data_IF_286705541364
#
_entry.id   IF_286705541364
#
_cell.length_a   1.000
_cell.length_b   1.000
_cell.length_c   1.000
_cell.angle_alpha   90.00
_cell.angle_beta   90.00
_cell.angle_gamma   90.00
#
_symmetry.space_group_name_H-M   'P 1'
#
loop_
_entity.id
_entity.type
_entity.pdbx_description
1 polymer ?
#
# COMPACT_ATOMS: atom_id res chain seq x y z
N UNK A 1 -12.49 34.43 4.05
CA UNK A 1 -12.83 33.81 2.19
C UNK A 1 -11.14 33.73 1.65
N UNK A 2 -9.94 34.08 1.71
CA UNK A 2 -8.71 33.55 1.70
C UNK A 2 -8.24 31.94 1.55
N UNK A 3 -9.08 31.79 2.92
CA UNK A 3 -8.50 30.08 3.90
C UNK A 3 -9.43 29.25 2.43
N UNK A 4 -10.28 29.85 2.33
CA UNK A 4 -11.27 28.45 1.51
C UNK A 4 -10.81 28.61 0.06
N UNK A 5 -9.94 29.55 -0.60
CA UNK A 5 -9.85 29.39 -1.83
C UNK A 5 -8.64 28.44 -1.81
N UNK A 6 -7.27 28.65 -0.76
CA UNK A 6 -6.18 27.82 -0.55
C UNK A 6 -7.05 27.02 -0.35
N UNK A 7 -7.45 26.57 0.42
CA UNK A 7 -8.23 24.47 0.34
C UNK A 7 -8.69 24.24 -0.61
N UNK A 8 -9.35 24.97 -1.48
CA UNK A 8 -9.59 24.59 -2.81
C UNK A 8 -8.12 24.50 -3.85
N UNK A 9 -7.28 25.16 -3.71
CA UNK A 9 -6.07 24.81 -4.39
C UNK A 9 -5.63 23.59 -4.25
N UNK A 10 -4.76 23.64 -2.77
CA UNK A 10 -4.71 22.35 -2.53
C UNK A 10 -5.15 20.95 -2.54
N UNK A 11 -6.65 20.96 -2.95
CA UNK A 11 -7.28 19.92 -3.27
C UNK A 11 -6.98 19.75 -4.63
N UNK A 12 -7.17 20.29 -5.51
CA UNK A 12 -6.59 20.61 -6.57
C UNK A 12 -5.82 20.07 -7.37
N UNK A 13 -4.20 20.56 -7.11
CA UNK A 13 -3.06 20.57 -7.26
C UNK A 13 -2.78 18.77 -6.12
N UNK A 14 -3.62 18.00 -5.14
CA UNK A 14 -3.48 16.87 -5.07
C UNK A 14 -3.78 15.79 -5.46
N UNK A 15 -5.12 16.72 -6.41
CA UNK A 15 -5.61 15.68 -7.64
C UNK A 15 -4.93 15.70 -9.08
N UNK A 16 -4.08 16.87 -9.41
CA UNK A 16 -3.20 16.92 -10.51
C UNK A 16 -1.89 15.97 -9.86
N UNK A 17 -1.08 16.05 -9.21
CA UNK A 17 -0.21 14.81 -8.28
C UNK A 17 -0.82 13.39 -8.92
N UNK A 18 -1.74 13.46 -8.26
CA UNK A 18 -1.97 12.08 -8.67
C UNK A 18 -2.31 11.44 -10.20
N UNK A 19 -3.10 12.52 -10.77
CA UNK A 19 -3.22 12.24 -12.52
C UNK A 19 -1.55 12.30 -12.92
N UNK A 20 -0.70 12.79 -12.66
CA UNK A 20 0.41 12.50 -12.94
C UNK A 20 1.13 11.27 -12.54
N UNK A 21 0.89 10.89 -11.46
CA UNK A 21 1.50 9.90 -11.44
C UNK A 21 0.78 8.67 -12.02
N UNK A 22 -0.34 8.90 -12.72
CA UNK A 22 -1.23 7.61 -12.99
C UNK A 22 -0.44 7.97 -14.99
N UNK A 23 -0.54 8.91 -15.05
CA UNK A 23 0.67 8.72 -16.34
C UNK A 23 1.81 8.37 -16.51
N UNK A 24 2.28 8.57 -15.57
CA UNK A 24 3.96 8.31 -15.57
C UNK A 24 3.66 6.59 -14.96
N UNK A 25 3.30 6.07 -14.48
CA UNK A 25 2.97 4.65 -14.52
C UNK A 25 2.05 4.12 -15.84
N UNK A 26 1.45 4.58 -16.52
CA UNK A 26 1.21 4.20 -17.92
C UNK A 26 2.00 4.02 -18.88
N UNK A 27 3.20 4.81 -18.45
CA UNK A 27 4.40 4.88 -19.70
C UNK A 27 5.04 3.69 -18.98
N UNK A 28 5.38 3.22 -17.91
CA UNK A 28 5.68 2.04 -17.37
C UNK A 28 5.34 0.95 -17.92
N UNK A 29 3.83 0.76 -17.84
CA UNK A 29 3.07 -0.35 -18.25
C UNK A 29 3.29 -0.31 -19.96
N UNK A 30 3.19 0.41 -20.52
CA UNK A 30 3.67 1.00 -21.90
C UNK A 30 4.83 0.00 -22.10
N UNK A 31 5.85 0.18 -21.96
CA UNK A 31 7.41 -0.16 -21.64
C UNK A 31 7.41 -1.41 -21.57
N UNK A 32 6.74 -1.91 -20.48
CA UNK A 32 6.94 -3.53 -19.92
C UNK A 32 5.97 -4.15 -20.48
N UNK A 33 4.40 -4.10 -21.81
CA UNK A 33 3.59 -4.54 -22.53
C UNK A 33 5.05 -4.68 -23.70
N UNK A 34 5.68 -3.82 -24.16
CA UNK A 34 6.59 -4.19 -25.36
C UNK A 34 7.68 -4.79 -24.97
N UNK A 35 8.15 -4.39 -23.76
CA UNK A 35 9.22 -6.02 -23.54
C UNK A 35 8.63 -7.33 -23.40
N UNK A 36 7.80 -7.82 -22.87
CA UNK A 36 6.67 -8.70 -22.95
C UNK A 36 6.58 -9.24 -23.89
N UNK A 37 6.23 -8.27 -25.16
CA UNK A 37 5.48 -8.62 -26.76
C UNK A 37 6.88 -9.12 -27.42
N UNK A 38 8.44 -8.06 -27.10
CA UNK A 38 9.34 -8.33 -28.01
C UNK A 38 10.61 -9.86 -26.96
N UNK A 39 9.69 -10.62 -26.51
CA UNK A 39 10.50 -11.65 -25.37
C UNK A 39 9.18 -12.66 -25.64
N UNK A 40 8.04 -12.64 -26.38
CA UNK A 40 7.14 -13.51 -26.25
C UNK A 40 6.88 -15.11 -26.76
N UNK A 41 8.33 -15.01 -27.27
CA UNK A 41 8.75 -16.74 -27.60
C UNK A 41 9.57 -17.32 -26.65
N UNK A 42 10.37 -16.45 -26.24
CA UNK A 42 11.04 -17.36 -24.64
C UNK A 42 10.03 -17.66 -23.61
N UNK A 43 9.29 -16.74 -23.31
CA UNK A 43 7.95 -16.61 -22.23
C UNK A 43 7.16 -17.63 -22.45
N UNK A 44 6.56 -17.68 -23.96
CA UNK A 44 5.92 -18.65 -24.41
C UNK A 44 6.53 -20.65 -24.07
N UNK A 45 7.96 -20.64 -24.21
CA UNK A 45 8.44 -21.89 -24.19
C UNK A 45 8.95 -22.12 -23.28
N UNK A 46 9.26 -21.34 -21.95
CA UNK A 46 9.97 -21.45 -20.61
C UNK A 46 8.58 -21.91 -19.82
N UNK A 47 9.02 -22.76 -18.76
CA UNK A 47 7.86 -23.06 -17.33
C UNK A 47 7.97 -22.28 -16.68
N UNK A 48 9.90 -21.57 -16.53
CA UNK A 48 9.77 -21.01 -15.16
C UNK A 48 9.98 -18.99 -15.90
N UNK A 49 9.29 -18.27 -14.74
CA UNK A 49 9.43 -16.97 -15.96
C UNK A 49 11.18 -16.18 -15.93
N UNK A 50 11.75 -16.10 -16.82
CA UNK A 50 13.53 -16.44 -16.85
C UNK A 50 13.14 -14.58 -16.11
N UNK A 51 14.73 -14.43 -15.97
CA UNK A 51 14.60 -13.09 -14.64
C UNK A 51 14.82 -11.93 -15.95
N UNK A 52 15.15 -11.80 -17.38
CA UNK A 52 14.76 -10.96 -17.72
C UNK A 52 13.73 -10.08 -17.71
N UNK A 53 12.93 -10.91 -18.53
CA UNK A 53 11.39 -10.22 -18.49
C UNK A 53 10.50 -10.40 -16.96
N UNK A 54 11.07 -10.76 -16.26
CA UNK A 54 10.39 -10.80 -14.69
C UNK A 54 10.09 -9.95 -14.16
N UNK A 55 10.98 -8.45 -14.42
CA UNK A 55 10.28 -7.16 -13.60
C UNK A 55 9.20 -7.00 -14.03
N UNK A 56 8.87 -7.20 -15.74
CA UNK A 56 8.15 -6.17 -16.58
C UNK A 56 6.78 -7.04 -16.08
N UNK A 57 6.49 -8.51 -16.19
CA UNK A 57 5.65 -9.27 -16.12
C UNK A 57 4.99 -8.89 -14.46
N UNK A 58 6.30 -9.02 -13.93
CA UNK A 58 5.33 -8.67 -12.23
C UNK A 58 5.27 -7.45 -12.30
N UNK A 59 5.43 -6.36 -12.45
CA UNK A 59 5.13 -4.92 -12.11
C UNK A 59 3.62 -4.72 -13.05
N UNK A 60 3.27 -5.60 -14.47
CA UNK A 60 2.05 -5.33 -15.35
C UNK A 60 1.17 -6.29 -14.22
N UNK A 61 1.37 -7.31 -13.38
CA UNK A 61 0.68 -8.22 -12.56
C UNK A 61 0.62 -7.24 -11.35
N UNK A 62 1.37 -5.80 -10.82
CA UNK A 62 0.94 -5.51 -9.81
C UNK A 62 0.17 -4.17 -10.40
N UNK A 63 0.07 -4.00 -11.38
CA UNK A 63 -0.42 -2.66 -12.04
C UNK A 63 -1.97 -3.03 -11.82
N UNK A 64 -2.55 -4.71 -12.22
CA UNK A 64 -4.17 -5.28 -12.59
C UNK A 64 -5.00 -4.65 -11.80
N UNK A 65 -4.72 -5.04 -10.29
CA UNK A 65 -5.96 -4.61 -9.11
C UNK A 65 -5.69 -3.37 -8.77
N UNK A 66 -4.89 -2.18 -9.71
CA UNK A 66 -4.40 -1.05 -9.62
C UNK A 66 -5.26 -0.16 -10.05
N UNK A 67 -5.10 -0.10 -11.42
CA UNK A 67 -4.80 0.36 -13.02
C UNK A 67 -6.57 -0.11 -13.43
N UNK A 68 -7.84 0.86 -12.75
CA UNK A 68 -9.58 0.48 -13.30
C UNK A 68 -9.51 0.56 -14.96
N UNK A 69 -9.17 1.50 -15.27
CA UNK A 69 -8.94 2.16 -16.19
C UNK A 69 -7.91 1.55 -17.64
N UNK A 70 -7.52 -0.01 -17.19
CA UNK A 70 -6.87 -0.92 -17.92
C UNK A 70 -7.71 -2.12 -17.98
N UNK A 71 -8.63 -2.37 -18.00
CA UNK A 71 -9.32 -3.97 -17.58
C UNK A 71 -8.52 -5.09 -18.16
N UNK A 72 -7.22 -4.72 -19.48
CA UNK A 72 -7.10 -6.12 -20.22
C UNK A 72 -5.89 -6.71 -19.20
N UNK A 73 -5.10 -5.41 -17.99
CA UNK A 73 -4.07 -5.87 -17.01
C UNK A 73 -5.01 -6.88 -16.30
N UNK A 74 -5.68 -6.89 -16.19
CA UNK A 74 -6.58 -7.94 -15.14
C UNK A 74 -6.02 -9.50 -15.91
N UNK A 75 -6.83 -9.20 -17.37
CA UNK A 75 -6.50 -10.52 -17.95
C UNK A 75 -5.22 -11.01 -18.23
N UNK A 76 -4.07 -10.11 -18.82
CA UNK A 76 -2.71 -10.79 -18.77
C UNK A 76 -2.04 -11.11 -17.14
N UNK A 77 -2.52 -10.96 -16.14
CA UNK A 77 -2.46 -11.21 -14.99
C UNK A 77 -2.99 -12.61 -14.86
N UNK A 78 -4.19 -13.04 -15.54
CA UNK A 78 -4.72 -14.41 -15.02
C UNK A 78 -3.75 -15.55 -16.32
N UNK A 79 -3.81 -14.71 -16.90
CA UNK A 79 -2.75 -15.18 -18.29
C UNK A 79 -1.35 -16.24 -17.57
N UNK A 80 -0.97 -14.94 -16.40
CA UNK A 80 0.54 -15.45 -15.97
C UNK A 80 0.34 -16.51 -14.87
N UNK A 81 -1.08 -16.06 -14.21
CA UNK A 81 -1.28 -17.29 -13.05
C UNK A 81 -1.70 -18.95 -13.96
N UNK A 82 -2.20 -18.86 -15.09
CA UNK A 82 -2.06 -19.55 -15.22
C UNK A 82 -0.66 -20.55 -15.51
N UNK A 83 0.18 -19.60 -15.68
CA UNK A 83 0.92 -20.20 -16.81
C UNK A 83 2.44 -20.32 -15.15
N UNK A 84 2.59 -19.08 -14.13
CA UNK A 84 3.52 -19.39 -13.49
C UNK A 84 3.59 -19.76 -12.00
N UNK A 85 1.87 -20.04 -11.94
CA UNK A 85 1.31 -20.22 -10.71
C UNK A 85 0.82 -19.12 -9.99
N UNK A 86 0.12 -18.89 -8.65
CA UNK A 86 -0.78 -18.15 -7.69
C UNK A 86 0.37 -17.84 -6.72
N UNK A 87 1.33 -18.43 -6.25
CA UNK A 87 2.71 -18.25 -5.71
C UNK A 87 3.61 -16.67 -6.77
N UNK A 88 3.71 -16.90 -7.83
CA UNK A 88 4.44 -16.03 -8.54
C UNK A 88 2.96 -14.50 -8.51
N UNK A 89 2.17 -14.82 -8.62
CA UNK A 89 1.24 -13.74 -9.01
C UNK A 89 0.84 -13.04 -7.02
N UNK A 90 0.68 -13.24 -6.81
CA UNK A 90 0.93 -13.09 -5.12
C UNK A 90 2.57 -12.53 -4.54
N UNK A 91 3.37 -13.00 -4.89
CA UNK A 91 4.68 -12.87 -4.42
C UNK A 91 4.74 -11.06 -5.22
N UNK A 92 3.95 -11.00 -6.46
CA UNK A 92 4.19 -9.87 -6.96
C UNK A 92 3.77 -8.98 -6.55
N UNK A 93 1.74 -9.31 -6.39
CA UNK A 93 0.82 -8.20 -5.48
C UNK A 93 1.26 -7.40 -3.93
N UNK A 94 1.98 -8.45 -3.39
CA UNK A 94 2.47 -8.41 -2.41
C UNK A 94 3.55 -7.37 -2.14
N UNK A 95 4.45 -7.45 -3.47
CA UNK A 95 5.62 -6.85 -3.14
C UNK A 95 6.77 -7.61 -2.67
N UNK A 96 6.81 -9.22 -2.58
CA UNK A 96 7.72 -10.10 -1.83
C UNK A 96 9.24 -9.71 -2.53
N UNK A 97 10.02 -9.65 -1.50
CA UNK A 97 11.21 -9.59 -1.90
C UNK A 97 12.13 -10.29 -3.10
N UNK A 98 11.35 -11.20 -3.69
CA UNK A 98 11.81 -12.07 -4.81
C UNK A 98 10.35 -11.86 -5.95
N UNK A 99 9.75 -11.18 -5.62
CA UNK A 99 8.85 -10.42 -6.68
C UNK A 99 9.27 -10.06 -7.83
N UNK A 100 10.49 -9.04 -7.69
CA UNK A 100 11.87 -8.05 -8.54
C UNK A 100 10.52 -7.05 -9.77
N UNK A 101 9.56 -6.33 -9.01
CA UNK A 101 8.96 -5.16 -9.39
C UNK A 101 9.95 -3.89 -9.48
N UNK A 102 9.85 -3.27 -10.34
CA UNK A 102 10.43 -1.68 -10.57
C UNK A 102 9.70 -1.23 -9.31
N UNK A 103 10.49 -0.47 -8.77
CA UNK A 103 10.28 0.84 -7.71
C UNK A 103 10.09 1.97 -8.08
N UNK A 104 9.99 2.37 -8.61
CA UNK A 104 10.12 3.63 -9.01
C UNK A 104 8.47 3.35 -9.57
N UNK A 105 7.74 2.79 -10.10
CA UNK A 105 6.89 1.98 -10.37
C UNK A 105 5.62 1.72 -9.39
N UNK A 106 6.60 1.03 -8.43
CA UNK A 106 5.71 0.88 -7.35
C UNK A 106 5.21 2.21 -6.72
N UNK A 107 6.18 3.43 -6.47
CA UNK A 107 6.21 4.50 -5.85
C UNK A 107 4.83 5.64 -6.91
N UNK A 108 4.89 5.14 -8.00
CA UNK A 108 3.80 5.59 -9.33
C UNK A 108 2.59 5.09 -8.47
N UNK A 109 2.10 3.66 -8.49
CA UNK A 109 1.03 3.02 -8.32
C UNK A 109 0.67 3.48 -6.85
N UNK A 110 1.47 4.00 -5.65
CA UNK A 110 1.24 4.49 -4.40
C UNK A 110 -0.01 5.44 -4.21
N UNK A 111 -1.52 4.79 -3.57
CA UNK A 111 -2.38 5.74 -3.54
C UNK A 111 -1.66 6.69 -2.37
N UNK A 112 -0.61 6.93 -2.15
CA UNK A 112 -0.22 7.72 -0.70
C UNK A 112 -0.63 9.50 -1.07
N UNK A 113 -1.30 9.77 0.00
CA UNK A 113 -1.18 11.72 0.11
C UNK A 113 -0.05 12.08 0.23
N UNK A 114 0.23 12.77 -1.26
CA UNK A 114 1.18 13.71 -1.78
C UNK A 114 1.53 14.71 -0.25
N UNK A 115 2.88 14.89 0.19
CA UNK A 115 3.45 15.87 1.33
C UNK A 115 2.74 17.26 1.00
N UNK A 116 2.88 18.39 2.37
CA UNK A 116 2.92 19.64 2.52
C UNK A 116 3.94 20.37 1.18
N UNK A 117 5.17 19.26 1.44
CA UNK A 117 6.37 19.89 0.43
C UNK A 117 5.77 19.68 -0.80
N UNK A 118 5.55 18.47 -1.36
CA UNK A 118 5.18 18.47 -2.58
C UNK A 118 4.45 19.24 -3.39
N UNK A 119 3.14 19.06 -2.77
CA UNK A 119 1.91 19.98 -2.96
C UNK A 119 2.57 21.71 -3.02
N UNK A 120 3.31 21.83 -2.17
CA UNK A 120 4.03 23.45 -2.13
C UNK A 120 4.71 23.63 -3.41
N UNK A 121 6.03 22.80 -3.68
CA UNK A 121 6.42 22.64 -4.29
C UNK A 121 5.77 22.82 -6.36
N UNK A 122 4.97 21.79 -6.39
CA UNK A 122 3.74 21.98 -7.44
C UNK A 122 3.12 23.10 -7.86
N UNK A 123 2.58 23.75 -6.22
CA UNK A 123 1.95 25.02 -6.71
C UNK A 123 2.85 26.17 -6.96
N UNK A 124 4.02 26.53 -6.38
CA UNK A 124 4.86 27.42 -6.87
C UNK A 124 5.99 27.15 -8.01
N UNK A 125 5.61 25.99 -9.32
CA UNK A 125 5.83 26.00 -10.06
C UNK A 125 4.47 26.09 -11.55
N UNK A 126 3.61 25.75 -10.74
CA UNK A 126 2.45 26.34 -11.92
C UNK A 126 2.66 27.85 -11.51
N UNK A 127 2.51 28.41 -10.72
CA UNK A 127 2.55 30.11 -9.77
C UNK A 127 3.58 30.53 -11.21
N UNK A 128 4.56 29.82 -11.14
CA UNK A 128 5.56 30.47 -11.47
C UNK A 128 5.32 30.22 -13.43
N UNK A 129 5.09 29.49 -13.88
CA UNK A 129 4.34 29.30 -15.51
C UNK A 129 3.20 29.97 -16.09
N UNK A 130 2.80 30.33 -15.33
CA UNK A 130 1.66 31.05 -15.31
C UNK A 130 2.30 32.68 -14.92
N UNK A 131 2.78 32.89 -14.55
CA UNK A 131 3.69 34.39 -13.98
C UNK A 131 2.91 34.98 -12.99
N UNK A 132 2.42 33.95 -11.98
CA UNK A 132 0.96 34.53 -10.77
C UNK A 132 2.09 35.24 -9.69
N UNK A 133 2.19 36.00 -9.28
CA UNK A 133 2.47 36.60 -7.65
C UNK A 133 2.10 35.86 -6.77
N UNK A 134 2.17 34.69 -6.31
CA UNK A 134 1.67 34.32 -5.42
C UNK A 134 2.16 34.57 -3.62
N UNK A 135 2.19 34.73 -3.03
CA UNK A 135 2.46 34.70 -1.66
C UNK A 135 2.21 33.42 -0.84
N UNK A 136 3.45 32.52 -0.46
CA UNK A 136 3.37 31.38 -0.08
C UNK A 136 3.57 31.29 1.03
N UNK A 137 3.79 32.41 1.91
CA UNK A 137 3.97 32.36 3.40
C UNK A 137 3.05 31.54 4.05
N UNK A 138 1.39 32.02 3.99
CA UNK A 138 0.55 31.33 5.09
C UNK A 138 0.28 29.76 4.45
N UNK A 139 0.62 29.37 2.97
CA UNK A 139 0.44 28.40 2.17
C UNK A 139 1.53 27.22 3.04
N UNK A 140 2.65 27.69 3.27
CA UNK A 140 3.91 27.49 4.10
C UNK A 140 3.37 26.96 5.32
N UNK A 141 3.00 27.76 6.08
CA UNK A 141 2.72 27.76 7.29
C UNK A 141 1.22 26.99 7.83
N UNK A 142 0.09 26.58 6.82
CA UNK A 142 -0.63 25.76 7.43
C UNK A 142 0.16 24.33 6.67
N UNK A 143 0.54 23.85 5.32
CA UNK A 143 1.37 22.99 5.06
C UNK A 143 1.98 22.21 6.19
N UNK A 144 3.01 22.79 6.72
CA UNK A 144 4.03 22.17 7.82
C UNK A 144 3.65 22.40 9.16
N UNK A 145 2.55 22.93 9.30
CA UNK A 145 1.89 22.98 10.86
C UNK A 145 0.81 21.51 10.57
N UNK A 146 0.60 21.14 9.98
CA UNK A 146 -0.88 19.44 9.78
C UNK A 146 0.20 18.89 9.63
N UNK A 147 1.97 18.71 9.60
CA UNK A 147 2.88 17.57 10.14
C UNK A 147 2.94 17.55 11.59
N UNK A 148 2.96 18.66 12.65
CA UNK A 148 3.58 18.74 13.60
C UNK A 148 2.36 18.81 14.91
N UNK A 149 0.96 18.46 14.59
CA UNK A 149 0.02 18.04 15.39
C UNK A 149 0.44 17.08 16.24
N UNK A 150 1.01 16.35 17.07
CA UNK A 150 1.35 15.81 17.83
C UNK A 150 0.05 14.79 18.37
N UNK A 151 0.72 13.75 17.74
CA UNK A 151 -0.90 12.33 18.34
C UNK A 151 -0.36 12.42 19.96
N UNK A 152 -0.95 13.39 20.79
CA UNK A 152 -1.74 12.99 21.96
C UNK A 152 -2.60 12.36 22.39
N UNK A 153 -1.37 10.95 22.62
CA UNK A 153 -1.98 9.76 22.98
C UNK A 153 -2.51 10.50 24.71
N UNK A 154 -3.05 9.49 25.29
CA UNK A 154 -3.60 9.72 26.48
C UNK A 154 -2.46 9.84 27.36
N UNK A 155 -2.44 10.78 28.31
CA UNK A 155 -1.21 11.17 29.05
C UNK A 155 -0.93 10.27 30.17
N UNK A 156 -1.75 9.21 30.34
CA UNK A 156 -1.94 8.23 31.98
C UNK A 156 -2.08 6.60 31.13
N UNK A 157 -0.53 7.37 31.30
CA UNK A 157 0.24 5.53 31.50
C UNK A 157 -0.49 4.88 32.94
N UNK A 158 -1.42 4.50 32.59
CA UNK A 158 -1.70 3.72 34.32
C UNK A 158 -0.66 2.48 34.43
N UNK A 159 0.57 2.45 35.45
CA UNK A 159 0.40 0.95 35.64
C UNK A 159 -0.04 0.58 35.86
N UNK A 160 0.12 -0.96 35.06
CA UNK A 160 -0.66 -2.10 35.58
C UNK A 160 -0.72 -2.58 36.87
N UNK A 161 0.46 -2.18 37.54
CA UNK A 161 0.65 -2.71 39.06
C UNK A 161 -0.41 -1.91 40.10
N UNK A 162 -1.34 -0.70 39.37
CA UNK A 162 -2.62 -0.30 40.24
C UNK A 162 -4.17 -0.95 40.28
N UNK A 163 -3.94 -1.82 39.13
CA UNK A 163 -5.64 -2.24 39.03
C UNK A 163 -5.70 -3.06 41.00
N UNK A 164 -6.88 -3.15 41.32
CA UNK A 164 -7.11 -4.15 41.99
C UNK A 164 -7.60 -5.49 41.74
N UNK A 165 -6.47 -6.60 41.80
CA UNK A 165 -6.39 -7.62 42.00
C UNK A 165 -7.79 -8.39 43.26
N UNK A 166 -8.54 -9.05 41.89
CA UNK A 166 -9.72 -9.30 43.03
C UNK A 166 -9.31 -10.99 43.06
N UNK A 167 -9.06 -11.20 44.18
CA UNK A 167 -8.50 -12.33 44.90
C UNK A 167 -9.76 -13.58 45.15
N UNK A 168 -9.58 -14.44 43.94
CA UNK A 168 -10.46 -15.90 44.18
C UNK A 168 -10.19 -16.46 45.06
N UNK A 169 -10.59 -16.82 46.09
CA UNK A 169 -9.97 -18.25 47.52
C UNK A 169 -9.76 -19.35 46.27
N UNK A 170 -8.38 -19.65 46.72
CA UNK A 170 -7.73 -20.81 45.96
C UNK A 170 -8.45 -22.27 46.79
N UNK A 171 -9.26 -23.02 46.14
CA UNK A 171 -9.71 -24.20 46.99
C UNK A 171 -8.41 -25.30 46.33
N UNK A 172 -7.71 -25.50 47.80
CA UNK A 172 -7.16 -26.97 46.91
C UNK A 172 -7.95 -28.22 46.88
N UNK A 173 -7.61 -28.66 45.78
CA UNK A 173 -8.29 -30.45 45.55
C UNK A 173 -7.09 -30.93 45.71
N UNK A 174 -6.97 -31.97 47.22
CA UNK A 174 -5.99 -32.80 47.20
C UNK A 174 -6.21 -34.51 46.14
N UNK A 175 -5.50 -35.29 46.23
CA UNK A 175 -5.68 -36.16 45.26
C UNK A 175 -6.40 -37.72 45.69
N UNK A 176 -7.02 -38.45 45.29
CA UNK A 176 -7.93 -39.74 45.92
C UNK A 176 -7.33 -41.05 45.16
N UNK A 177 -7.23 -41.60 45.52
CA UNK A 177 -7.01 -43.13 44.98
C UNK A 177 -7.77 -43.91 45.19
N UNK A 178 -7.98 -45.00 44.59
CA UNK A 178 -9.53 -45.25 43.76
C UNK A 178 -9.84 -46.51 44.61
N UNK A 179 -10.84 -46.73 44.52
CA UNK A 179 -11.87 -48.12 45.19
C UNK A 179 -13.41 -48.70 44.76
N UNK A 180 -12.95 -50.02 43.98
CA UNK A 180 -13.80 -50.57 43.52
C UNK A 180 -14.92 -51.27 44.34
N UNK A 181 -15.95 -51.29 43.40
CA UNK A 181 -17.37 -52.15 43.96
C UNK A 181 -18.73 -51.79 42.74
N UNK A 182 -19.79 -52.77 42.37
CA UNK A 182 -19.94 -53.99 42.15
C UNK A 182 -21.13 -53.62 41.76
N UNK A 183 -21.39 -54.66 40.90
CA UNK A 183 -23.06 -55.06 40.21
C UNK A 183 -23.97 -55.54 40.92
N UNK A 184 -25.64 -55.81 40.50
CA UNK A 184 -26.15 -56.54 40.27
C UNK A 184 -27.53 -56.09 40.27
N UNK A 185 -28.56 -55.79 39.19
CA UNK A 185 -29.62 -56.71 39.02
C UNK A 185 -30.86 -56.13 39.70
N UNK A 186 -31.51 -55.50 39.17
CA UNK A 186 -33.17 -56.58 38.88
C UNK A 186 -33.74 -56.15 37.32
#
# INVERSE_FOLDING_TARGET
>A
MVDRFNRIALCVVEHVIREQNVLAANEFIELFCELIVARLSIIAKRRECPAYPKEGIASVILAAPRCSEIPELVAMRDIFEKKYGKDFVSAAIDLRPSSGVNRLFIEKLSVRTPTGQVKLKVMKEIAKEYQIDWDTTESETELLKLREEPIEGPHAFVSASSLPVKNIPVQSVEPNKPTIRSASER
#
